data_IF_410046378971
#
_entry.id   IF_410046378971
#
_cell.length_a   1.000
_cell.length_b   1.000
_cell.length_c   1.000
_cell.angle_alpha   90.00
_cell.angle_beta   90.00
_cell.angle_gamma   90.00
#
_symmetry.space_group_name_H-M   'P 1'
#
loop_
_entity.id
_entity.type
_entity.pdbx_description
1 polymer ?
#
# COMPACT_ATOMS: atom_id res chain seq x y z
N UNK A 1 -3.31 -0.77 17.96
CA UNK A 1 -3.24 -1.37 17.15
C UNK A 1 -1.35 -1.87 17.63
N UNK A 2 -1.13 -2.91 17.00
CA UNK A 2 0.01 -3.51 17.75
C UNK A 2 1.62 -2.49 17.61
N UNK A 3 1.58 -2.15 16.03
CA UNK A 3 2.71 -1.10 15.74
C UNK A 3 2.82 0.16 15.94
N UNK A 4 1.61 0.93 16.78
CA UNK A 4 1.80 1.83 17.98
C UNK A 4 2.84 1.48 19.47
N UNK A 5 2.66 0.77 19.54
CA UNK A 5 3.34 0.31 21.14
C UNK A 5 5.17 0.21 20.90
N UNK A 6 5.46 1.08 21.30
CA UNK A 6 7.11 0.61 21.39
C UNK A 6 7.59 0.77 23.23
N UNK A 7 8.39 -0.54 23.43
CA UNK A 7 8.32 -1.31 22.62
C UNK A 7 7.38 -2.69 22.40
N UNK A 8 7.87 -3.37 21.76
CA UNK A 8 6.53 -4.12 21.13
C UNK A 8 6.41 -5.45 22.30
N UNK A 9 5.09 -5.65 23.13
CA UNK A 9 5.00 -6.78 24.12
C UNK A 9 5.73 -7.96 23.38
N UNK A 10 5.84 -9.55 23.44
CA UNK A 10 5.61 -10.69 23.17
C UNK A 10 4.58 -10.78 22.54
N UNK A 11 3.89 -10.81 22.92
CA UNK A 11 2.41 -10.92 22.55
C UNK A 11 1.91 -10.40 20.72
N UNK A 12 2.49 -9.03 20.74
CA UNK A 12 2.30 -8.18 19.66
C UNK A 12 3.46 -8.66 18.65
N UNK A 13 4.61 -8.69 19.32
CA UNK A 13 5.70 -10.00 18.37
C UNK A 13 4.87 -10.70 17.58
N UNK A 14 4.45 -11.22 18.24
CA UNK A 14 3.32 -13.02 17.88
C UNK A 14 2.72 -12.81 16.90
N UNK A 15 1.76 -11.84 17.40
CA UNK A 15 1.27 -11.58 16.09
C UNK A 15 1.35 -11.00 14.52
N UNK A 16 2.23 -10.21 15.07
CA UNK A 16 2.52 -9.34 13.88
C UNK A 16 3.70 -10.74 12.65
N UNK A 17 4.08 -11.77 13.49
CA UNK A 17 4.81 -12.82 12.78
C UNK A 17 3.69 -13.48 12.29
N UNK A 18 2.74 -13.74 13.12
CA UNK A 18 1.36 -14.56 11.98
C UNK A 18 0.91 -13.86 11.17
N UNK A 19 0.61 -12.42 11.46
CA UNK A 19 -0.17 -11.76 10.09
C UNK A 19 1.24 -12.14 9.06
N UNK A 20 2.73 -11.86 9.04
CA UNK A 20 3.13 -11.46 8.17
C UNK A 20 3.15 -12.99 7.09
N UNK A 21 2.87 -14.33 8.29
CA UNK A 21 2.70 -15.18 7.35
C UNK A 21 1.78 -15.50 6.97
N UNK A 22 0.49 -15.03 7.82
CA UNK A 22 -0.54 -15.35 6.60
C UNK A 22 -1.00 -14.51 5.16
N UNK A 23 0.41 -13.21 5.06
CA UNK A 23 0.29 -12.34 3.75
C UNK A 23 1.12 -12.52 2.81
N UNK A 24 1.99 -13.15 3.96
CA UNK A 24 2.99 -13.94 2.70
C UNK A 24 2.66 -15.40 1.53
N UNK A 25 1.11 -15.77 2.46
CA UNK A 25 0.66 -17.08 2.25
C UNK A 25 -0.46 -16.39 1.21
N UNK A 26 -1.02 -15.42 1.10
CA UNK A 26 -1.87 -15.09 0.67
C UNK A 26 -0.95 -14.11 -1.06
N UNK A 27 -0.21 -13.81 -0.66
CA UNK A 27 0.59 -13.37 -1.93
C UNK A 27 1.67 -14.66 -2.20
N UNK A 28 1.66 -15.60 -1.91
CA UNK A 28 2.04 -16.97 -3.04
C UNK A 28 0.81 -17.31 -3.71
N UNK A 29 -0.70 -16.55 -3.27
CA UNK A 29 -1.53 -17.34 -4.50
C UNK A 29 -1.86 -16.57 -5.13
N UNK A 30 -2.15 -14.55 -4.77
CA UNK A 30 -2.56 -14.31 -5.66
C UNK A 30 -1.33 -13.32 -6.46
N UNK A 31 -0.13 -13.17 -5.76
CA UNK A 31 0.87 -12.55 -6.52
C UNK A 31 0.86 -10.72 -5.30
N UNK A 32 1.21 -10.19 -6.56
CA UNK A 32 1.08 -8.40 -6.03
C UNK A 32 0.70 -7.64 -6.66
N UNK A 33 0.22 -6.69 -6.83
CA UNK A 33 -1.00 -5.50 -7.67
C UNK A 33 -0.10 -4.61 -7.61
N UNK A 34 -0.58 -3.15 -7.86
CA UNK A 34 -0.30 -2.18 -8.54
C UNK A 34 0.94 -1.41 -7.08
N UNK A 35 0.43 -1.60 -5.60
CA UNK A 35 1.26 -0.60 -4.75
C UNK A 35 2.59 -0.86 -4.76
N UNK A 36 2.93 -2.38 -4.87
CA UNK A 36 4.38 -3.23 -4.82
C UNK A 36 4.60 -3.03 -6.30
N UNK A 37 3.74 -2.81 -7.58
CA UNK A 37 4.73 -2.21 -9.01
C UNK A 37 5.16 -0.96 -8.21
N UNK A 38 4.45 0.13 -7.83
CA UNK A 38 4.78 1.86 -7.92
C UNK A 38 5.97 1.43 -7.09
N UNK A 39 5.84 0.75 -6.08
CA UNK A 39 6.81 0.67 -5.12
C UNK A 39 8.73 0.63 -5.17
N UNK A 40 8.51 0.13 -6.18
CA UNK A 40 10.22 -0.90 -6.34
C UNK A 40 11.13 0.73 -7.22
N UNK A 41 11.06 1.57 -7.63
CA UNK A 41 11.72 2.73 -7.87
C UNK A 41 11.91 3.80 -6.73
N UNK A 42 10.69 3.96 -5.36
CA UNK A 42 11.51 4.76 -4.47
C UNK A 42 11.81 3.84 -3.57
N UNK A 43 11.84 2.41 -3.35
CA UNK A 43 12.83 1.57 -2.67
C UNK A 43 14.13 1.35 -2.95
N UNK A 44 14.04 1.35 -4.96
CA UNK A 44 15.78 1.45 -5.21
C UNK A 44 16.50 2.84 -5.22
N UNK A 45 15.77 4.22 -5.45
CA UNK A 45 16.63 5.22 -6.27
C UNK A 45 16.20 6.30 -4.61
N UNK A 46 15.45 6.14 -3.86
CA UNK A 46 15.31 6.57 -2.85
C UNK A 46 15.74 6.18 -1.54
N UNK A 47 15.88 4.98 -1.24
CA UNK A 47 16.06 3.93 -0.49
C UNK A 47 14.76 3.60 0.85
N UNK A 48 13.71 3.81 0.57
CA UNK A 48 12.70 3.86 1.36
C UNK A 48 12.71 2.58 1.87
N UNK A 49 12.04 2.42 2.96
CA UNK A 49 11.89 0.80 3.16
C UNK A 49 11.12 0.22 2.61
N UNK A 50 11.07 -0.91 2.12
CA UNK A 50 9.90 -1.23 1.07
C UNK A 50 8.86 -1.42 1.60
N UNK A 51 8.26 -1.45 2.78
CA UNK A 51 6.63 -1.87 3.18
C UNK A 51 6.36 -0.40 3.69
N UNK A 52 7.08 0.82 3.98
CA UNK A 52 6.79 1.88 3.61
C UNK A 52 6.97 2.60 2.37
N UNK A 53 7.26 1.62 1.23
CA UNK A 53 7.20 2.44 -0.38
C UNK A 53 5.71 1.77 -0.56
N UNK A 54 5.57 0.64 -0.18
CA UNK A 54 4.49 0.07 -0.78
C UNK A 54 3.09 0.11 0.36
N UNK A 55 3.47 0.58 1.55
CA UNK A 55 1.85 1.65 1.99
C UNK A 55 1.73 3.20 1.58
N UNK A 56 2.85 3.78 1.05
CA UNK A 56 2.54 5.08 0.52
C UNK A 56 1.26 5.14 -0.30
N UNK A 57 0.92 4.03 -1.21
CA UNK A 57 0.91 3.64 -2.31
C UNK A 57 -0.79 3.17 -1.86
N UNK A 58 -0.98 2.59 -0.80
CA UNK A 58 -1.78 1.82 -0.33
C UNK A 58 -3.54 2.47 -0.32
N UNK A 59 -3.23 3.59 0.10
CA UNK A 59 -4.32 4.63 0.41
C UNK A 59 -5.25 4.89 -1.08
N UNK A 60 -4.35 5.29 -1.72
CA UNK A 60 -4.61 5.62 -3.57
C UNK A 60 -5.15 4.21 -4.10
N UNK A 61 -4.57 3.41 -3.72
CA UNK A 61 -5.12 2.09 -4.32
C UNK A 61 -6.11 1.74 -3.99
N UNK A 62 -6.94 1.93 -2.62
CA UNK A 62 -7.73 1.59 -1.75
C UNK A 62 -8.99 2.26 -1.99
N UNK A 63 -8.80 3.99 -2.60
CA UNK A 63 -9.78 4.65 -2.64
C UNK A 63 -10.31 4.37 -4.27
N UNK A 64 -9.82 3.20 -5.00
CA UNK A 64 -10.49 2.68 -6.14
C UNK A 64 -11.42 1.78 -6.19
N UNK A 65 -11.15 1.07 -5.20
CA UNK A 65 -11.94 -0.59 -4.50
C UNK A 65 -12.78 0.16 -4.75
N UNK A 66 -14.38 -0.54 -5.30
CA UNK A 66 -15.43 -0.95 -4.68
C UNK A 66 -15.92 -0.36 -3.22
N UNK A 67 -17.01 0.97 -3.15
CA UNK A 67 -16.68 1.32 -1.69
C UNK A 67 -17.46 0.38 -0.99
N UNK A 68 -18.01 -0.35 -1.26
CA UNK A 68 -18.37 -1.68 0.08
C UNK A 68 -17.40 -2.90 0.46
N UNK A 69 -16.78 -3.08 -0.66
CA UNK A 69 -15.55 -4.12 -0.44
C UNK A 69 -14.12 -3.58 0.30
N UNK A 70 -14.03 -1.57 -0.35
CA UNK A 70 -12.89 -0.98 0.49
C UNK A 70 -13.47 -1.01 1.99
N UNK A 71 -14.60 -1.24 2.35
CA UNK A 71 -15.11 -0.39 3.69
C UNK A 71 -15.32 -1.91 4.54
N UNK A 72 -15.37 -2.99 4.04
CA UNK A 72 -15.14 -4.52 4.44
C UNK A 72 -13.92 -4.72 4.59
N UNK A 73 -13.15 -4.32 4.04
CA UNK A 73 -11.35 -4.83 3.93
C UNK A 73 -10.89 -3.74 5.32
N UNK A 74 -11.21 -2.55 5.25
CA UNK A 74 -11.16 -1.54 6.50
C UNK A 74 -11.41 -1.81 7.64
N UNK A 75 -12.63 -2.56 7.61
CA UNK A 75 -13.65 -3.37 9.16
C UNK A 75 -12.70 -4.33 9.63
N UNK A 76 -12.28 -4.86 8.55
CA UNK A 76 -11.52 -6.24 8.88
C UNK A 76 -10.22 -5.98 9.53
N UNK A 77 -9.65 -4.93 9.26
CA UNK A 77 -8.13 -4.26 9.16
C UNK A 77 -8.03 -3.53 10.99
N UNK A 78 -9.19 -3.14 11.27
CA UNK A 78 -10.02 -2.24 12.22
C UNK A 78 -9.87 -1.21 12.27
N UNK A 79 -10.50 -0.24 10.77
CA UNK A 79 -9.47 1.04 10.33
C UNK A 79 -11.52 1.43 10.14
N UNK A 80 -11.84 2.36 10.91
CA UNK A 80 -13.20 2.91 10.21
C UNK A 80 -13.55 3.39 8.94
N UNK A 81 -12.55 3.96 8.20
CA UNK A 81 -12.66 4.25 6.91
C UNK A 81 -11.43 4.87 6.17
N UNK A 82 -11.08 5.13 5.31
CA UNK A 82 -9.67 5.08 4.75
C UNK A 82 -9.25 6.77 5.04
N UNK A 83 -9.50 7.24 5.42
CA UNK A 83 -8.82 8.72 6.85
C UNK A 83 -8.26 8.18 7.90
N UNK A 84 -9.10 7.20 8.37
CA UNK A 84 -8.27 6.16 9.47
C UNK A 84 -7.21 5.44 9.48
N UNK A 85 -6.92 5.15 8.46
CA UNK A 85 -6.02 3.86 7.48
C UNK A 85 -4.96 5.01 6.97
N UNK A 86 -5.27 5.86 7.17
CA UNK A 86 -3.82 6.96 6.27
C UNK A 86 -3.37 7.56 7.62
N UNK A 87 -4.47 8.11 8.71
CA UNK A 87 -3.37 8.61 9.65
C UNK A 87 -2.91 7.45 10.43
N UNK A 88 -3.15 6.35 10.84
CA UNK A 88 -2.31 5.15 11.02
C UNK A 88 -1.36 5.31 10.30
N UNK A 89 -1.59 5.04 8.94
CA UNK A 89 -0.03 5.04 8.65
C UNK A 89 1.13 6.53 8.52
N UNK A 90 0.44 7.69 8.62
CA UNK A 90 1.64 8.23 9.38
C UNK A 90 1.57 8.40 10.45
N UNK A 91 1.04 7.91 11.04
CA UNK A 91 1.50 7.92 12.81
C UNK A 91 2.61 6.55 12.91
N UNK A 92 2.58 5.41 12.18
CA UNK A 92 3.68 4.37 12.07
C UNK A 92 5.18 4.85 11.51
N UNK A 93 4.65 5.36 10.25
CA UNK A 93 5.96 5.84 8.92
C UNK A 93 6.25 7.50 9.42
N UNK A 94 5.46 8.24 9.89
CA UNK A 94 5.70 9.55 9.51
C UNK A 94 5.28 9.86 8.32
N UNK A 95 5.26 11.51 8.29
CA UNK A 95 4.82 12.03 7.00
C UNK A 95 5.56 11.56 6.05
N UNK A 96 5.51 10.74 4.85
CA UNK A 96 6.81 10.86 3.59
C UNK A 96 6.48 11.83 2.50
N UNK A 97 7.66 12.39 2.20
CA UNK A 97 7.36 13.56 1.19
C UNK A 97 8.16 12.81 -0.20
N UNK A 98 7.98 12.47 -0.90
CA UNK A 98 8.44 12.01 -2.43
C UNK A 98 8.21 13.01 -3.45
N UNK A 99 9.30 13.67 -3.85
CA UNK A 99 9.40 14.60 -5.29
C UNK A 99 8.34 14.12 -6.41
N UNK A 100 7.79 14.78 -6.90
CA UNK A 100 6.73 14.60 -7.70
C UNK A 100 7.56 13.89 -8.70
N UNK A 101 8.87 14.44 -9.86
CA UNK A 101 9.42 13.70 -10.81
C UNK A 101 10.18 12.01 -10.16
N UNK A 102 9.71 11.66 -8.68
CA UNK A 102 10.22 10.58 -8.33
C UNK A 102 8.66 9.64 -9.06
N UNK A 103 7.24 10.34 -8.38
CA UNK A 103 6.30 9.97 -8.47
C UNK A 103 6.02 9.69 -9.63
N UNK A 104 5.96 10.61 -10.25
CA UNK A 104 6.41 10.16 -12.30
C UNK A 104 6.44 9.39 -12.83
N UNK A 105 7.93 8.98 -12.51
CA UNK A 105 8.65 8.14 -12.86
C UNK A 105 8.03 6.26 -12.69
N UNK A 106 7.80 6.34 -11.15
CA UNK A 106 7.25 5.13 -10.45
C UNK A 106 5.70 4.94 -11.32
N UNK A 107 5.36 5.64 -11.67
CA UNK A 107 3.92 5.92 -12.53
C UNK A 107 4.25 5.31 -13.95
N UNK A 108 5.16 5.90 -14.81
CA UNK A 108 5.49 5.56 -16.41
C UNK A 108 6.10 4.53 -16.44
N UNK A 109 6.72 3.69 -15.58
CA UNK A 109 7.49 2.52 -15.43
C UNK A 109 6.20 1.44 -15.20
N UNK A 110 4.73 1.20 -14.22
CA UNK A 110 3.88 0.71 -13.80
C UNK A 110 3.05 1.36 -15.72
N UNK A 111 2.75 2.06 -15.69
CA UNK A 111 1.68 2.38 -17.02
C UNK A 111 2.59 1.83 -17.97
N UNK A 112 3.44 1.54 -18.63
CA UNK A 112 4.04 0.92 -19.83
C UNK A 112 4.55 -0.82 -19.56
N UNK A 113 3.58 -1.21 -18.87
CA UNK A 113 3.47 -2.53 -18.15
C UNK A 113 2.02 -3.22 -18.06
N UNK A 114 1.73 -3.99 -19.12
CA UNK A 114 -0.20 -4.02 -19.17
C UNK A 114 -0.64 -5.19 -17.81
N UNK A 115 0.78 -6.03 -17.86
CA UNK A 115 0.80 -7.39 -17.43
C UNK A 115 0.29 -7.04 -15.19
N UNK A 116 1.04 -5.96 -14.92
CA UNK A 116 1.19 -5.07 -13.94
C UNK A 116 -0.19 -4.71 -13.84
N UNK A 117 -1.13 -3.76 -14.28
CA UNK A 117 -2.23 -2.90 -14.72
C UNK A 117 -3.50 -4.16 -14.13
N UNK A 118 -3.05 -5.26 -15.27
CA UNK A 118 -4.18 -5.83 -15.33
C UNK A 118 -4.71 -6.85 -14.18
N UNK A 119 -3.76 -6.58 -13.02
CA UNK A 119 -3.68 -7.30 -11.81
C UNK A 119 -4.47 -6.40 -10.52
N UNK A 120 -5.07 -5.39 -11.01
CA UNK A 120 -6.14 -4.44 -10.47
C UNK A 120 -7.16 -4.94 -10.20
N UNK A 121 -8.01 -5.18 -8.95
CA UNK A 121 -9.51 -5.58 -9.16
C UNK A 121 -10.40 -4.29 -9.73
N UNK A 122 -9.98 -3.19 -10.42
CA UNK A 122 -10.43 -2.65 -11.00
C UNK A 122 -9.99 -2.13 -12.48
N UNK A 123 -10.71 -1.59 -13.80
CA UNK A 123 -10.32 -1.48 -14.65
C UNK A 123 -9.38 -0.27 -14.44
N UNK A 124 -7.75 -0.78 -15.01
CA UNK A 124 -6.78 0.41 -14.54
C UNK A 124 -6.10 0.76 -15.88
N UNK A 125 -6.55 1.95 -16.27
CA UNK A 125 -5.32 2.79 -17.49
C UNK A 125 -4.56 3.86 -16.97
N UNK A 126 -3.65 4.59 -17.78
CA UNK A 126 -3.22 5.73 -16.86
C UNK A 126 -3.34 6.33 -15.79
N UNK A 127 -4.94 7.05 -16.46
CA UNK A 127 -5.64 8.28 -15.89
C UNK A 127 -6.03 7.45 -14.15
N UNK A 128 -6.32 6.20 -14.33
CA UNK A 128 -6.43 5.44 -12.65
C UNK A 128 -5.63 5.25 -12.31
N UNK A 129 -4.42 5.00 -12.64
CA UNK A 129 -3.00 4.94 -12.11
C UNK A 129 -2.68 6.14 -11.66
N UNK A 130 -2.43 7.78 -12.16
CA UNK A 130 -2.93 8.83 -11.71
C UNK A 130 -3.16 9.01 -10.42
N UNK A 131 -4.33 8.76 -10.50
CA UNK A 131 -4.87 8.96 -8.95
C UNK A 131 -4.95 7.49 -7.74
N UNK A 132 -4.03 6.85 -8.43
CA UNK A 132 -3.55 5.85 -7.34
C UNK A 132 -2.26 6.86 -6.51
N UNK A 133 -1.22 7.27 -7.96
CA UNK A 133 -0.08 7.70 -7.58
C UNK A 133 -0.55 8.94 -6.81
N UNK A 134 -0.90 9.72 -6.98
CA UNK A 134 -1.26 11.26 -6.43
C UNK A 134 -2.71 11.68 -5.92
N UNK A 135 -3.14 10.63 -5.12
CA UNK A 135 -3.72 10.38 -4.10
C UNK A 135 -3.42 10.82 -2.96
N UNK A 136 -3.49 12.20 -2.20
CA UNK A 136 -3.35 12.76 -1.10
C UNK A 136 -4.73 13.52 0.21
#
# INVERSE_FOLDING_TARGET
LALEQKPLSPESRENLMRASAFAGMAIAQTGTSLPHALSYPLTYDLHLPHGVAVGYFESGYLAKIQENERNEMLSLAGFRNLSDFQDFFETVCGKILIPEDELQRALDAVASNPSKLSKAPFACGKEELEKVVFHQ
#
